data_IF_407447093383
#
_entry.id   IF_407447093383
#
_cell.length_a   1.000
_cell.length_b   1.000
_cell.length_c   1.000
_cell.angle_alpha   90.00
_cell.angle_beta   90.00
_cell.angle_gamma   90.00
#
_symmetry.space_group_name_H-M   'P 1'
#
loop_
_entity.id
_entity.type
_entity.pdbx_description
1 polymer ?
#
# COMPACT_ATOMS: atom_id res chain seq x y z
N UNK A 1 -4.90 35.68 -20.73
CA UNK A 1 -4.35 34.53 -19.62
C UNK A 1 -3.84 35.57 -18.66
N UNK A 2 -3.16 36.64 -18.65
CA UNK A 2 -2.43 36.93 -17.42
C UNK A 2 -3.54 38.00 -16.64
N UNK A 3 -4.48 38.62 -17.15
CA UNK A 3 -5.35 39.75 -16.38
C UNK A 3 -6.34 38.75 -15.47
N UNK A 4 -6.75 37.91 -15.92
CA UNK A 4 -7.60 36.86 -15.03
C UNK A 4 -6.90 36.66 -13.71
N UNK A 5 -5.67 36.17 -13.48
CA UNK A 5 -5.46 35.90 -12.55
C UNK A 5 -5.07 37.22 -11.99
N UNK A 6 -4.69 37.89 -12.49
CA UNK A 6 -4.35 39.27 -11.59
C UNK A 6 -5.87 39.97 -11.34
N UNK A 7 -6.86 39.84 -11.99
CA UNK A 7 -8.40 40.06 -10.87
C UNK A 7 -8.71 39.02 -9.58
N UNK A 8 -8.19 38.06 -9.98
CA UNK A 8 -7.92 37.17 -8.35
C UNK A 8 -7.70 37.27 -7.66
N UNK A 9 -6.40 37.72 -7.67
CA UNK A 9 -5.42 37.88 -6.84
C UNK A 9 -5.64 39.44 -5.40
N UNK A 10 -6.65 40.29 -6.71
CA UNK A 10 -6.59 41.53 -6.08
C UNK A 10 -8.41 41.98 -5.71
N UNK A 11 -8.67 41.16 -5.98
CA UNK A 11 -10.48 40.82 -5.60
C UNK A 11 -10.65 40.39 -4.17
N UNK A 12 -11.21 41.67 -3.05
CA UNK A 12 -11.22 41.84 -1.74
C UNK A 12 -11.86 40.76 -1.25
N UNK A 13 -13.26 39.77 -2.01
CA UNK A 13 -13.89 38.75 -1.76
C UNK A 13 -13.16 37.64 -1.25
N UNK A 14 -11.81 37.62 -1.89
CA UNK A 14 -10.75 36.54 -2.17
C UNK A 14 -10.22 35.65 -0.66
N UNK A 15 -10.86 34.42 -0.23
CA UNK A 15 -10.36 34.08 0.96
C UNK A 15 -8.89 33.43 0.84
N UNK A 16 -8.48 33.31 -0.22
CA UNK A 16 -6.86 32.65 -0.46
C UNK A 16 -6.45 33.70 -1.30
N UNK A 17 -5.08 33.61 -1.50
CA UNK A 17 -4.10 33.86 -2.59
C UNK A 17 -3.52 32.74 -3.64
N UNK A 18 -3.15 33.51 -4.27
CA UNK A 18 -2.48 32.24 -5.48
C UNK A 18 -1.30 31.79 -4.95
N UNK A 19 -0.60 32.41 -4.12
CA UNK A 19 0.32 31.89 -3.38
C UNK A 19 -0.17 30.67 -2.22
N UNK A 20 -1.06 30.63 -1.65
CA UNK A 20 -1.44 29.50 -0.73
C UNK A 20 -2.50 28.04 -1.74
N UNK A 21 -2.95 28.46 -2.84
CA UNK A 21 -3.44 27.51 -3.75
C UNK A 21 -2.47 26.99 -4.12
N UNK A 22 -1.18 27.19 -4.50
CA UNK A 22 0.12 26.94 -4.83
C UNK A 22 0.80 25.73 -3.87
N UNK A 23 0.89 26.15 -2.63
CA UNK A 23 1.04 25.30 -1.28
C UNK A 23 0.24 24.05 -1.66
N UNK A 24 -0.70 24.01 -1.91
CA UNK A 24 -2.09 23.28 -1.75
C UNK A 24 -2.15 22.17 -3.01
N UNK A 25 -1.30 22.29 -4.00
CA UNK A 25 -1.02 22.03 -5.15
C UNK A 25 0.17 21.94 -5.44
N UNK A 26 1.09 21.95 -4.70
CA UNK A 26 3.07 21.82 -4.23
C UNK A 26 2.72 20.46 -3.64
N UNK A 27 1.72 19.59 -2.98
CA UNK A 27 2.05 18.80 -2.05
C UNK A 27 3.24 18.01 -2.15
N UNK A 28 3.88 17.71 -1.01
CA UNK A 28 4.95 16.69 -1.46
C UNK A 28 4.83 16.06 -2.25
N UNK A 29 5.43 15.43 -2.84
CA UNK A 29 5.44 14.12 -3.46
C UNK A 29 5.98 12.89 -2.99
N UNK A 30 6.97 13.16 -2.03
CA UNK A 30 7.13 12.14 -0.98
C UNK A 30 6.33 11.98 -0.22
N UNK A 31 4.83 12.80 0.29
CA UNK A 31 3.68 12.92 0.71
C UNK A 31 2.54 11.54 0.51
N UNK A 32 2.95 12.34 -0.60
CA UNK A 32 1.55 11.71 -1.40
C UNK A 32 2.00 10.39 -1.88
N UNK A 33 3.16 9.95 -2.68
CA UNK A 33 3.67 8.33 -2.47
C UNK A 33 3.37 7.91 -1.30
N UNK A 34 3.85 8.47 -0.47
CA UNK A 34 3.39 7.64 1.24
C UNK A 34 1.90 7.23 1.52
N UNK A 35 1.15 8.47 1.37
CA UNK A 35 -0.27 7.63 1.47
C UNK A 35 -0.51 7.14 0.53
N UNK A 36 -0.30 6.72 -1.04
CA UNK A 36 -0.28 5.27 -1.90
C UNK A 36 0.05 4.21 -1.09
N UNK A 37 1.13 4.46 -0.96
CA UNK A 37 1.91 3.00 -0.42
C UNK A 37 1.18 2.58 0.65
N UNK A 38 0.95 3.20 1.58
CA UNK A 38 0.24 2.65 2.99
C UNK A 38 -0.92 2.23 2.89
N UNK A 39 -1.70 3.05 1.78
CA UNK A 39 -3.45 2.73 1.68
C UNK A 39 -3.72 0.95 0.38
N UNK A 40 -2.13 1.05 -0.49
CA UNK A 40 -2.17 0.06 -0.71
C UNK A 40 -1.79 -1.29 0.40
N UNK A 41 -0.82 -1.21 1.06
CA UNK A 41 -0.55 -2.13 1.87
C UNK A 41 -1.98 -2.47 3.20
N UNK A 42 -2.45 -1.65 3.51
CA UNK A 42 -3.68 -2.01 4.33
C UNK A 42 -4.55 -2.65 3.25
N UNK A 43 -4.98 -2.55 1.99
CA UNK A 43 -6.04 -3.69 1.13
C UNK A 43 -5.47 -4.77 1.65
N UNK A 44 -4.11 -5.04 0.92
CA UNK A 44 -3.52 -6.04 0.76
C UNK A 44 -3.33 -6.91 2.38
N UNK A 45 -2.77 -5.93 3.22
CA UNK A 45 -2.86 -6.81 5.02
C UNK A 45 -4.60 -7.44 5.08
N UNK A 46 -5.63 -6.60 4.89
CA UNK A 46 -6.85 -6.99 4.58
C UNK A 46 -7.16 -7.78 3.99
N UNK A 47 -7.17 -8.03 2.64
CA UNK A 47 -7.10 -9.17 1.79
C UNK A 47 -6.47 -10.69 2.10
N UNK A 48 -5.64 -10.52 2.63
CA UNK A 48 -4.64 -12.00 3.28
C UNK A 48 -5.44 -12.07 4.65
N UNK A 49 -6.16 -11.16 5.58
CA UNK A 49 -6.90 -11.56 6.50
C UNK A 49 -7.82 -12.05 6.38
N UNK A 50 -8.84 -11.47 5.54
CA UNK A 50 -10.05 -11.93 5.37
C UNK A 50 -10.31 -13.20 4.30
N UNK A 51 -8.88 -13.61 4.01
CA UNK A 51 -8.58 -15.21 3.51
C UNK A 51 -8.97 -16.46 4.73
N UNK A 52 -9.96 -16.88 4.59
CA UNK A 52 -10.22 -18.11 5.59
C UNK A 52 -9.25 -19.38 4.95
N UNK A 53 -8.46 -19.17 5.63
CA UNK A 53 -7.69 -20.40 5.52
C UNK A 53 -8.13 -21.58 6.43
N UNK A 54 -9.04 -23.04 5.95
CA UNK A 54 -9.15 -24.24 6.64
C UNK A 54 -8.24 -24.77 7.57
N UNK A 55 -8.02 -24.14 8.72
CA UNK A 55 -7.35 -24.58 10.38
C UNK A 55 -7.54 -26.24 10.30
N UNK A 56 -8.85 -26.47 10.02
CA UNK A 56 -8.99 -28.07 10.33
C UNK A 56 -8.12 -28.89 9.75
N UNK A 57 -8.07 -28.65 8.66
CA UNK A 57 -7.29 -29.58 7.46
C UNK A 57 -5.24 -29.15 8.09
N UNK A 58 -5.32 -28.32 9.16
CA UNK A 58 -3.64 -28.29 9.77
C UNK A 58 -3.26 -29.50 10.77
N UNK A 59 -1.99 -30.07 9.81
CA UNK A 59 -1.51 -30.70 10.56
C UNK A 59 -1.14 -30.28 12.39
N UNK A 60 -1.65 -30.98 13.25
CA UNK A 60 -0.89 -30.89 14.49
C UNK A 60 0.25 -30.29 14.44
N UNK A 61 1.25 -30.23 15.26
CA UNK A 61 2.41 -28.98 15.48
C UNK A 61 3.47 -30.11 15.35
N UNK A 62 2.74 -31.41 15.85
CA UNK A 62 3.77 -32.49 16.20
C UNK A 62 3.90 -32.92 14.84
N UNK A 63 3.32 -32.79 13.35
CA UNK A 63 3.61 -33.72 12.43
C UNK A 63 3.85 -32.20 11.42
N UNK A 64 4.02 -31.65 11.31
CA UNK A 64 4.09 -30.38 10.76
C UNK A 64 5.89 -30.58 9.58
N UNK A 65 6.52 -31.27 10.28
CA UNK A 65 8.11 -31.95 10.00
C UNK A 65 7.81 -33.23 9.58
N UNK A 66 6.90 -33.96 9.82
CA UNK A 66 6.56 -35.37 9.24
C UNK A 66 6.01 -35.62 7.97
N UNK A 67 6.41 -35.49 6.73
CA UNK A 67 6.28 -36.04 5.78
C UNK A 67 8.11 -36.01 5.36
N UNK A 68 8.77 -37.38 4.99
CA UNK A 68 9.86 -37.81 4.06
C UNK A 68 9.45 -37.87 2.72
N UNK A 69 8.40 -38.49 2.86
CA UNK A 69 7.72 -38.43 1.20
C UNK A 69 6.62 -37.74 0.32
N UNK A 70 5.95 -36.50 0.93
CA UNK A 70 5.11 -35.68 0.26
C UNK A 70 6.41 -34.55 -0.91
N UNK A 71 6.20 -34.91 -2.32
CA UNK A 71 6.70 -33.68 -2.92
C UNK A 71 5.67 -32.67 -2.63
N UNK A 72 6.70 -31.95 -2.24
CA UNK A 72 6.12 -30.51 -1.70
C UNK A 72 5.76 -29.76 -3.11
N UNK A 73 4.45 -29.22 -2.79
CA UNK A 73 4.09 -28.24 -4.07
C UNK A 73 5.43 -27.73 -5.14
N UNK A 74 5.13 -27.11 -6.29
CA UNK A 74 6.68 -27.13 -7.00
C UNK A 74 6.87 -25.67 -6.62
N UNK A 75 5.79 -24.78 -6.01
CA UNK A 75 6.00 -23.47 -5.31
C UNK A 75 6.60 -23.41 -4.04
N UNK A 76 6.83 -24.53 -3.58
CA UNK A 76 7.77 -24.56 -2.28
C UNK A 76 9.12 -24.69 -2.15
N UNK A 77 9.71 -25.03 -3.90
CA UNK A 77 10.67 -25.36 -3.77
C UNK A 77 12.00 -24.06 -3.81
N UNK A 78 11.38 -22.90 -4.42
CA UNK A 78 12.14 -21.54 -4.72
C UNK A 78 12.06 -21.07 -2.90
N UNK A 79 11.16 -20.98 -2.05
CA UNK A 79 11.87 -20.74 -0.80
C UNK A 79 13.37 -21.39 0.22
N UNK A 80 12.73 -22.57 -0.32
CA UNK A 80 14.13 -23.67 0.02
C UNK A 80 15.58 -23.05 -0.07
N UNK A 81 15.50 -22.61 -0.85
CA UNK A 81 16.83 -22.15 -1.89
C UNK A 81 17.43 -20.89 -1.10
N UNK A 82 16.92 -19.84 -0.56
CA UNK A 82 17.96 -19.00 0.44
C UNK A 82 18.43 -19.55 1.52
N UNK A 83 19.28 -20.47 1.68
CA UNK A 83 20.48 -21.13 2.76
C UNK A 83 21.37 -20.40 2.45
N UNK A 84 21.65 -19.77 3.20
CA UNK A 84 23.18 -19.21 4.13
C UNK A 84 22.82 -18.40 5.16
#
# INVERSE_FOLDING_TARGET
MAESLNYIENHDDSQFTLKELRVVLAGDPEEERLRIVEAAAAIIREDIRSSVVETKSYPPPSKILIKENQELPENVYCISDRKS
#
